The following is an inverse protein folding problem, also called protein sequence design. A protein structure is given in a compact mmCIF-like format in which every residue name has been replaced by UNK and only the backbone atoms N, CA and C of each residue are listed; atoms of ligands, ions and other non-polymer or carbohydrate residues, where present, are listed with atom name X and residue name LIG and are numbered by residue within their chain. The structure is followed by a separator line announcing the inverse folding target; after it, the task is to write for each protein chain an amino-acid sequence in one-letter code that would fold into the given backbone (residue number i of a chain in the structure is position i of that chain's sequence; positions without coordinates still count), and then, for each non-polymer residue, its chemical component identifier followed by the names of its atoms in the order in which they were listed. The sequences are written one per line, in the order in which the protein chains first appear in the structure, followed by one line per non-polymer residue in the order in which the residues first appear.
data_IF_116204791771
#
_entry.id   IF_116204791771
#
_cell.length_a   1.000
_cell.length_b   1.000
_cell.length_c   1.000
_cell.angle_alpha   90.00
_cell.angle_beta   90.00
_cell.angle_gamma   90.00
#
_symmetry.space_group_name_H-M   'P 1'
#
loop_
_entity.id
_entity.type
_entity.pdbx_description
1 polymer ?
#
# COMPACT_ATOMS: atom_id res chain seq x y z
N UNK A 1 15.33 -1.38 -22.16
CA UNK A 1 13.77 -1.88 -21.34
C UNK A 1 13.87 -0.97 -20.27
N UNK A 2 12.71 -0.55 -19.57
CA UNK A 2 12.62 0.68 -18.83
C UNK A 2 11.85 0.54 -17.73
N UNK A 3 11.28 1.99 -17.15
CA UNK A 3 10.24 1.78 -16.11
C UNK A 3 8.51 1.41 -16.87
N UNK A 4 8.31 1.69 -18.41
CA UNK A 4 7.56 1.65 -18.93
C UNK A 4 6.92 -0.09 -19.54
N UNK A 5 8.32 -0.30 -19.46
CA UNK A 5 7.84 -2.27 -20.02
C UNK A 5 8.01 -2.75 -18.90
N UNK A 6 8.53 -2.52 -17.59
CA UNK A 6 8.07 -3.11 -16.86
C UNK A 6 7.14 -2.58 -15.85
N UNK A 7 6.57 -1.19 -16.37
CA UNK A 7 4.89 -1.01 -15.67
C UNK A 7 3.86 -1.88 -16.28
N UNK A 8 4.21 -2.45 -17.36
CA UNK A 8 2.94 -3.19 -18.17
C UNK A 8 3.31 -4.42 -18.21
N UNK A 9 4.59 -5.00 -17.87
CA UNK A 9 5.06 -6.41 -17.24
C UNK A 9 4.00 -6.56 -16.01
N UNK A 10 3.76 -5.82 -15.05
CA UNK A 10 3.24 -5.82 -13.86
C UNK A 10 1.40 -5.75 -13.53
N UNK A 11 1.29 -5.05 -14.80
CA UNK A 11 -0.12 -4.78 -14.92
C UNK A 11 -0.37 -5.94 -16.28
N UNK A 12 -0.01 -6.15 -16.47
CA UNK A 12 -0.94 -7.38 -17.82
C UNK A 12 -0.43 -8.93 -17.34
N UNK A 13 1.01 -9.00 -17.52
CA UNK A 13 1.39 -10.32 -16.79
C UNK A 13 1.30 -10.23 -15.01
N UNK A 14 1.21 -9.80 -14.39
CA UNK A 14 1.47 -10.25 -12.68
C UNK A 14 0.17 -9.86 -12.49
N UNK A 15 -0.73 -8.75 -13.23
CA UNK A 15 -2.18 -8.55 -12.57
C UNK A 15 -2.39 -7.89 -11.24
N UNK A 16 -1.30 -6.82 -11.15
CA UNK A 16 -1.61 -6.12 -9.90
C UNK A 16 -2.11 -4.99 -10.18
N UNK A 17 -2.74 -4.76 -8.77
CA UNK A 17 -3.98 -3.82 -8.73
C UNK A 17 -3.36 -2.25 -9.25
N UNK A 18 -4.66 -0.96 -10.21
CA UNK A 18 -3.82 -0.06 -10.08
C UNK A 18 -3.46 0.62 -9.46
N UNK A 19 -3.71 0.33 -8.04
CA UNK A 19 -2.98 1.40 -7.06
C UNK A 19 -1.92 0.68 -6.72
N UNK A 20 -1.21 -0.46 -7.02
CA UNK A 20 -0.09 -1.23 -6.67
C UNK A 20 1.20 -0.73 -7.92
N UNK A 21 0.63 -0.67 -9.16
CA UNK A 21 1.08 0.07 -10.13
C UNK A 21 1.59 1.62 -10.26
N UNK A 22 0.78 2.33 -9.74
CA UNK A 22 0.85 3.76 -9.41
C UNK A 22 1.58 4.10 -7.95
N UNK A 23 1.51 3.20 -6.59
CA UNK A 23 2.78 3.60 -6.24
C UNK A 23 4.40 3.17 -6.62
N UNK A 24 4.45 2.00 -7.73
CA UNK A 24 5.46 1.46 -8.38
C UNK A 24 5.93 2.61 -9.00
N UNK A 25 5.04 3.23 -9.84
CA UNK A 25 5.34 4.13 -11.04
C UNK A 25 6.01 5.23 -10.36
N UNK A 26 5.14 6.05 -9.22
CA UNK A 26 5.73 7.28 -8.43
C UNK A 26 7.26 6.38 -8.02
N UNK A 27 7.24 5.20 -6.90
CA UNK A 27 8.74 4.66 -6.39
C UNK A 27 10.09 5.04 -7.51
N UNK A 28 9.92 4.60 -8.82
CA UNK A 28 10.75 4.53 -10.00
C UNK A 28 11.14 5.75 -10.57
N UNK A 29 10.27 7.08 -10.52
CA UNK A 29 10.18 8.22 -10.98
C UNK A 29 11.14 8.95 -10.54
N UNK A 30 10.93 8.78 -9.23
CA UNK A 30 11.53 9.71 -7.63
C UNK A 30 13.10 9.22 -7.68
N UNK A 31 13.18 7.78 -7.89
CA UNK A 31 14.57 7.25 -7.77
C UNK A 31 15.48 7.60 -9.18
N UNK A 32 14.70 7.79 -10.48
CA UNK A 32 15.39 7.59 -11.87
C UNK A 32 15.92 9.40 -12.10
N UNK A 33 14.39 10.23 -11.13
CA UNK A 33 15.08 11.82 -11.22
C UNK A 33 16.16 11.80 -9.92
N UNK A 34 16.38 10.92 -8.95
CA UNK A 34 17.45 10.71 -8.34
C UNK A 34 18.93 10.43 -8.61
N UNK A 35 18.78 9.71 -9.31
CA UNK A 35 20.23 8.90 -10.10
C UNK A 35 20.42 9.76 -11.09
N UNK A 36 19.49 10.14 -12.10
CA UNK A 36 19.99 11.07 -12.88
C UNK A 36 20.50 12.49 -12.78
N UNK A 37 19.95 13.16 -11.62
CA UNK A 37 20.65 14.57 -10.84
C UNK A 37 21.90 14.64 -10.12
N UNK A 38 22.23 12.94 -9.45
CA UNK A 38 23.28 13.09 -8.89
C UNK A 38 24.28 12.42 -9.37
N UNK A 39 24.30 11.47 -10.31
CA UNK A 39 24.89 10.63 -10.84
C UNK A 39 25.06 10.65 -12.32
N UNK A 40 24.18 10.94 -13.04
CA UNK A 40 23.84 11.03 -14.65
C UNK A 40 23.71 9.68 -14.99
N UNK A 41 23.34 8.73 -14.05
CA UNK A 41 22.82 7.52 -14.45
C UNK A 41 21.34 6.89 -14.48
N UNK A 42 20.89 6.44 -15.64
CA UNK A 42 19.73 6.05 -16.32
C UNK A 42 19.13 4.96 -15.33
N UNK A 43 18.09 4.41 -14.71
CA UNK A 43 17.27 4.12 -13.38
C UNK A 43 17.74 2.29 -14.06
N UNK A 44 18.00 2.07 -15.03
CA UNK A 44 18.62 0.57 -15.59
C UNK A 44 19.51 0.04 -15.70
N UNK A 45 21.09 1.05 -15.01
CA UNK A 45 21.75 0.96 -14.97
C UNK A 45 22.75 1.82 -13.49
N UNK A 46 21.30 1.92 -12.72
CA UNK A 46 21.69 2.69 -11.69
C UNK A 46 22.47 0.64 -10.67
N UNK A 47 23.91 1.38 -10.16
CA UNK A 47 24.35 0.24 -9.45
C UNK A 47 24.09 0.26 -7.67
N UNK A 48 24.50 -0.50 -7.17
CA UNK A 48 24.31 -0.30 -5.53
C UNK A 48 24.48 0.40 -5.29
N UNK A 49 25.25 1.48 -5.55
CA UNK A 49 26.34 2.90 -4.69
C UNK A 49 25.63 3.56 -5.32
N UNK A 50 24.54 4.19 -5.93
CA UNK A 50 23.32 4.66 -6.21
C UNK A 50 21.84 4.60 -5.73
N UNK A 51 21.78 3.57 -5.59
CA UNK A 51 20.56 2.69 -4.55
C UNK A 51 20.59 3.14 -3.35
N UNK A 52 22.15 3.00 -2.39
CA UNK A 52 22.77 3.29 -1.26
C UNK A 52 22.98 5.02 -0.98
N UNK A 53 22.87 5.41 -2.03
CA UNK A 53 23.39 7.02 -1.74
C UNK A 53 21.42 7.48 -2.01
N UNK A 54 20.70 6.87 -2.51
CA UNK A 54 19.02 7.33 -2.29
C UNK A 54 18.82 7.01 -1.16
N UNK A 55 18.77 5.73 -0.34
CA UNK A 55 18.04 5.44 0.68
C UNK A 55 19.01 5.72 1.77
N UNK A 56 19.86 6.38 1.81
CA UNK A 56 20.90 7.31 2.45
C UNK A 56 20.63 8.89 2.31
N UNK A 57 19.92 9.63 1.38
CA UNK A 57 19.35 10.93 1.32
C UNK A 57 17.77 10.72 2.45
N UNK A 58 16.98 9.62 1.47
CA UNK A 58 15.69 10.08 2.26
C UNK A 58 15.57 9.76 3.60
N UNK A 59 17.13 8.98 4.32
CA UNK A 59 17.17 8.81 5.89
C UNK A 59 16.97 10.31 6.48
N UNK A 60 18.44 11.00 5.88
CA UNK A 60 18.34 12.52 5.60
C UNK A 60 17.16 13.17 5.95
N UNK A 61 16.15 12.83 4.97
CA UNK A 61 15.54 13.66 4.62
C UNK A 61 14.13 13.17 5.73
N UNK A 62 14.36 12.30 6.68
CA UNK A 62 13.29 12.22 7.82
C UNK A 62 12.58 10.86 7.68
N UNK A 63 12.72 9.89 6.40
CA UNK A 63 11.74 9.40 5.63
C UNK A 63 11.86 8.68 6.89
N UNK A 64 10.45 7.37 7.21
CA UNK A 64 10.35 6.03 7.71
C UNK A 64 10.96 5.16 7.34
N UNK A 65 11.81 4.31 8.40
CA UNK A 65 12.45 3.15 7.39
C UNK A 65 11.49 2.23 6.57
N UNK A 66 9.98 1.68 7.35
CA UNK A 66 9.11 1.43 6.72
C UNK A 66 9.15 2.01 5.02
N UNK A 67 8.86 3.11 4.75
CA UNK A 67 9.12 3.63 3.49
C UNK A 67 9.78 3.29 2.90
N UNK A 68 11.31 3.26 3.27
CA UNK A 68 12.66 2.83 2.76
C UNK A 68 12.42 1.70 2.05
N UNK A 69 12.07 0.93 2.99
CA UNK A 69 11.60 -1.05 2.81
C UNK A 69 10.62 -0.85 2.23
N UNK A 70 9.38 -0.13 1.64
CA UNK A 70 7.99 -0.21 0.94
C UNK A 70 9.12 0.14 -0.49
N UNK A 71 9.68 1.09 -0.89
CA UNK A 71 10.65 1.64 -2.27
C UNK A 71 11.57 0.52 -2.19
N UNK A 72 11.94 0.00 -1.58
CA UNK A 72 13.33 -0.84 -1.51
C UNK A 72 12.48 -1.95 -2.30
N UNK A 73 11.27 -2.17 -2.10
CA UNK A 73 10.65 -3.58 -2.53
C UNK A 73 9.97 -3.49 -3.96
N UNK A 74 9.77 -2.55 -4.33
CA UNK A 74 9.56 -1.45 -5.91
C UNK A 74 11.06 -1.75 -6.58
N UNK A 75 12.48 -1.28 -6.16
CA UNK A 75 13.35 -1.59 -6.85
C UNK A 75 14.11 -2.98 -6.79
N UNK A 76 13.63 -3.79 -6.41
CA UNK A 76 13.88 -5.19 -5.87
C UNK A 76 13.02 -5.82 -7.42
N UNK A 77 11.58 -5.54 -7.43
CA UNK A 77 10.99 -6.02 -8.50
C UNK A 77 11.47 -5.72 -9.55
N UNK A 78 11.89 -4.41 -9.77
CA UNK A 78 12.26 -3.64 -11.09
C UNK A 78 13.37 -4.76 -11.33
N UNK A 79 14.54 -4.32 -10.59
CA UNK A 79 15.88 -4.95 -11.04
C UNK A 79 15.71 -6.54 -11.24
N UNK A 80 14.19 -7.18 -10.12
CA UNK A 80 14.38 -8.71 -10.48
C UNK A 80 13.78 -8.59 -12.21
N UNK A 81 12.49 -7.75 -12.93
CA UNK A 81 12.30 -7.70 -13.98
C UNK A 81 13.60 -7.82 -15.17
N UNK A 82 14.72 -6.52 -14.90
CA UNK A 82 15.76 -6.34 -15.76
C UNK A 82 16.71 -7.77 -15.78
N UNK A 83 16.94 -8.52 -14.77
CA UNK A 83 17.44 -10.18 -14.41
C UNK A 83 16.68 -10.76 -15.58
N UNK A 84 15.42 -11.20 -15.40
CA UNK A 84 14.70 -11.63 -16.22
C UNK A 84 14.81 -11.91 -17.45
N UNK A 85 14.48 -10.54 -18.01
CA UNK A 85 15.06 -10.14 -19.26
C UNK A 85 16.27 -10.16 -19.67
N UNK A 86 17.05 -10.78 -18.72
CA UNK A 86 18.67 -11.19 -19.11
C UNK A 86 19.49 -9.61 -19.44
N UNK A 87 18.47 -8.18 -18.96
CA UNK A 87 19.41 -6.84 -19.03
C UNK A 87 20.36 -6.90 -17.68
N UNK A 88 20.19 -7.42 -17.26
CA UNK A 88 21.07 -7.68 -16.02
C UNK A 88 21.96 -8.97 -15.69
N UNK A 89 23.02 -9.35 -15.09
CA UNK A 89 23.40 -10.66 -14.87
C UNK A 89 23.06 -10.64 -12.91
N UNK A 90 23.73 -9.68 -12.06
CA UNK A 90 23.07 -9.28 -10.66
C UNK A 90 22.36 -8.39 -10.51
N UNK A 91 21.59 -8.63 -9.50
CA UNK A 91 20.62 -7.32 -8.58
C UNK A 91 21.70 -6.33 -7.98
N UNK A 92 21.67 -5.32 -8.24
CA UNK A 92 22.40 -4.47 -7.30
C UNK A 92 21.90 -3.89 -6.00
N UNK A 93 20.20 -4.28 -5.49
CA UNK A 93 19.68 -4.56 -4.39
C UNK A 93 20.40 -5.57 -3.31
N UNK A 94 21.20 -6.41 -3.85
CA UNK A 94 21.86 -7.84 -3.25
C UNK A 94 22.95 -6.84 -2.04
N UNK A 95 23.71 -6.19 -2.77
CA UNK A 95 24.49 -5.53 -1.99
C UNK A 95 24.46 -3.98 -0.88
N UNK A 96 22.84 -3.82 -1.15
CA UNK A 96 22.24 -2.66 0.12
C UNK A 96 21.76 -2.96 1.12
N UNK A 97 22.40 -2.72 2.55
CA UNK A 97 21.16 -2.58 3.50
C UNK A 97 20.19 -1.74 3.79
N UNK A 98 19.56 -2.37 4.47
CA UNK A 98 18.29 -1.39 4.61
C UNK A 98 18.13 -0.81 6.13
N UNK A 99 17.87 0.42 6.40
CA UNK A 99 17.54 0.32 7.86
C UNK A 99 16.69 -0.48 8.61
N UNK A 100 17.10 -0.76 10.23
CA UNK A 100 16.53 -1.98 10.79
C UNK A 100 14.88 -1.14 11.22
N UNK A 101 13.64 -1.99 10.74
CA UNK A 101 12.33 -1.98 11.24
C UNK A 101 12.47 -1.65 12.66
N UNK A 102 11.53 -0.64 13.12
CA UNK A 102 11.43 -1.38 14.33
C UNK A 102 10.14 -1.85 14.57
N UNK A 103 10.13 -3.16 15.22
CA UNK A 103 8.22 -3.78 15.41
C UNK A 103 7.67 -2.98 16.56
N UNK A 104 6.99 -2.12 16.31
CA UNK A 104 5.94 -1.26 16.80
C UNK A 104 4.82 -2.68 17.57
N UNK A 105 4.78 -3.09 18.93
CA UNK A 105 3.32 -3.47 19.27
C UNK A 105 2.10 -3.06 18.44
N UNK A 106 0.97 -3.61 18.35
CA UNK A 106 0.23 -3.18 17.63
C UNK A 106 -0.71 -2.17 19.57
N UNK A 107 -0.87 -0.85 18.95
CA UNK A 107 -1.48 -0.19 19.38
C UNK A 107 -2.68 -0.87 19.60
N UNK A 108 -3.42 -1.41 20.84
CA UNK A 108 -4.87 -1.46 21.20
C UNK A 108 -5.85 -0.66 21.69
N UNK A 109 -7.15 0.07 21.06
CA UNK A 109 -7.93 1.00 21.73
C UNK A 109 -8.54 0.46 22.94
N UNK A 110 -8.41 0.39 24.01
CA UNK A 110 -8.83 -0.21 25.37
C UNK A 110 -10.57 0.11 25.16
N UNK A 111 -11.06 -1.30 25.36
CA UNK A 111 -12.49 -1.70 24.71
C UNK A 111 -13.70 -0.35 25.71
N UNK A 112 -13.13 0.05 26.54
CA UNK A 112 -13.79 0.73 27.63
C UNK A 112 -14.11 2.43 26.75
N UNK A 113 -12.71 2.54 26.75
CA UNK A 113 -12.64 4.08 25.88
C UNK A 113 -13.07 3.71 24.64
N UNK A 114 -13.89 2.86 23.93
CA UNK A 114 -14.46 2.47 22.55
C UNK A 114 -15.66 2.68 22.93
N UNK A 115 -16.20 2.09 23.97
CA UNK A 115 -17.53 2.10 24.37
C UNK A 115 -18.33 3.14 24.47
N UNK A 116 -17.15 4.04 25.27
CA UNK A 116 -17.43 5.38 25.64
C UNK A 116 -17.57 6.31 24.35
N UNK A 117 -16.59 6.44 23.59
CA UNK A 117 -16.74 6.83 22.28
C UNK A 117 -17.60 6.89 21.37
N UNK A 118 -18.17 5.67 21.14
CA UNK A 118 -19.44 4.79 20.81
C UNK A 118 -20.90 5.29 21.00
N UNK A 119 -20.66 5.57 22.49
CA UNK A 119 -22.08 5.66 23.17
C UNK A 119 -22.15 7.30 23.34
N UNK A 120 -21.64 8.25 23.73
CA UNK A 120 -21.30 8.87 24.25
C UNK A 120 -21.36 10.03 22.65
N UNK A 121 -21.04 10.05 21.09
CA UNK A 121 -20.65 10.71 20.65
C UNK A 121 -22.20 11.21 20.16
N UNK A 122 -22.69 12.00 19.95
CA UNK A 122 -23.70 13.01 19.54
C UNK A 122 -23.59 13.11 18.17
N UNK A 123 -24.48 12.16 17.21
CA UNK A 123 -24.09 12.31 15.70
C UNK A 123 -25.53 13.37 15.81
N UNK A 124 -25.40 14.30 14.83
CA UNK A 124 -27.00 15.58 14.61
C UNK A 124 -28.36 14.43 13.61
N UNK A 125 -29.16 14.87 13.90
CA UNK A 125 -30.43 13.89 13.71
C UNK A 125 -30.59 14.60 12.84
N UNK A 126 -30.08 14.27 11.64
CA UNK A 126 -29.47 14.78 9.87
C UNK A 126 -29.73 13.50 9.18
N UNK A 127 -29.16 13.34 7.73
CA UNK A 127 -28.96 12.36 7.41
C UNK A 127 -27.29 12.11 8.01
N UNK A 128 -26.34 12.79 7.43
CA UNK A 128 -24.80 12.85 7.65
C UNK A 128 -24.88 12.09 8.76
N UNK A 129 -25.67 12.84 10.19
CA UNK A 129 -25.11 12.21 11.59
C UNK A 129 -25.45 10.63 11.44
N UNK A 130 -26.83 10.29 10.62
CA UNK A 130 -26.81 9.06 10.68
C UNK A 130 -26.41 7.58 9.79
N UNK A 131 -25.89 8.85 8.90
CA UNK A 131 -24.76 8.04 7.60
C UNK A 131 -23.62 7.83 8.43
N UNK A 132 -22.39 8.69 9.60
CA UNK A 132 -21.27 8.78 9.87
C UNK A 132 -21.70 7.55 11.19
N UNK A 133 -23.20 7.75 11.58
CA UNK A 133 -23.11 7.01 13.22
C UNK A 133 -22.75 5.28 12.52
N UNK A 134 -23.80 5.11 11.19
CA UNK A 134 -23.49 3.74 10.88
C UNK A 134 -22.48 3.46 10.41
N UNK A 135 -21.15 4.16 9.25
CA UNK A 135 -20.12 3.72 9.02
C UNK A 135 -19.49 3.28 10.01
N UNK A 136 -19.69 3.97 11.64
CA UNK A 136 -18.74 4.13 12.64
C UNK A 136 -19.25 2.35 12.95
N UNK A 137 -20.41 2.28 13.33
CA UNK A 137 -21.05 1.09 13.92
C UNK A 137 -20.41 -0.17 12.73
N UNK A 138 -20.54 -0.37 11.37
CA UNK A 138 -20.16 -0.93 10.76
C UNK A 138 -18.70 -1.44 10.51
N UNK A 139 -17.78 -0.45 10.83
CA UNK A 139 -16.02 -0.67 11.62
C UNK A 139 -16.18 -1.15 12.22
N UNK A 140 -16.79 -0.76 13.62
CA UNK A 140 -16.38 -1.78 14.63
C UNK A 140 -17.21 -2.91 15.04
N UNK A 141 -18.23 -3.22 14.56
CA UNK A 141 -18.97 -4.52 14.47
C UNK A 141 -18.81 -5.56 13.86
N UNK A 142 -17.93 -5.03 12.30
CA UNK A 142 -18.01 -6.07 11.32
C UNK A 142 -16.00 -5.79 10.96
N UNK A 143 -15.65 -5.20 11.31
CA UNK A 143 -14.05 -5.39 10.95
C UNK A 143 -13.81 -4.97 9.02
N UNK A 144 -14.91 -4.49 8.50
CA UNK A 144 -15.34 -3.90 7.28
C UNK A 144 -13.45 -2.91 6.92
N UNK A 145 -13.42 -3.20 5.69
CA UNK A 145 -12.57 -2.11 5.35
C UNK A 145 -12.85 -1.50 4.71
N UNK A 146 -12.04 0.01 4.89
CA UNK A 146 -12.27 1.10 3.79
C UNK A 146 -12.97 1.13 3.17
N UNK A 147 -12.30 0.52 1.84
CA UNK A 147 -12.56 0.43 0.70
C UNK A 147 -13.48 -0.63 0.11
N UNK A 148 -13.61 -1.62 1.14
CA UNK A 148 -15.20 -2.89 0.68
C UNK A 148 -16.40 -2.04 1.09
N UNK A 149 -16.31 -1.19 2.36
CA UNK A 149 -17.47 -0.39 2.83
C UNK A 149 -17.69 1.14 1.48
N UNK A 150 -16.26 2.01 1.11
CA UNK A 150 -16.95 2.37 0.18
C UNK A 150 -17.66 1.95 -1.27
N UNK A 151 -17.25 0.36 -1.65
CA UNK A 151 -17.81 -0.40 -2.78
C UNK A 151 -18.87 -0.48 -2.49
N UNK A 152 -19.45 -0.41 -1.22
CA UNK A 152 -20.56 -1.57 -0.81
C UNK A 152 -21.93 -1.36 -1.30
N UNK A 153 -22.77 -1.88 -2.23
CA UNK A 153 -24.43 -1.15 -2.41
C UNK A 153 -25.60 -1.97 -1.48
N UNK A 154 -26.68 -1.49 -1.67
CA UNK A 154 -27.69 -2.11 -1.09
C UNK A 154 -28.22 -3.27 -1.28
N UNK A 155 -27.42 -4.01 -2.88
CA UNK A 155 -27.45 -5.17 -3.07
C UNK A 155 -26.68 -6.02 -3.04
N UNK A 156 -25.41 -5.99 -2.17
CA UNK A 156 -24.28 -6.71 -0.98
C UNK A 156 -24.98 -6.57 0.18
N UNK A 157 -26.30 -6.22 0.43
CA UNK A 157 -27.24 -6.72 1.98
C UNK A 157 -27.71 -7.63 1.61
N UNK A 158 -27.50 -8.48 3.02
CA UNK A 158 -29.09 -9.74 2.79
C UNK A 158 -29.46 -9.42 4.27
N UNK A 159 -30.81 -8.96 4.45
CA UNK A 159 -31.49 -8.60 5.36
C UNK A 159 -31.45 -9.36 5.91
N UNK A 160 -32.69 -10.76 5.41
CA UNK A 160 -33.32 -11.82 5.71
C UNK A 160 -31.82 -13.09 6.66
N UNK A 161 -30.96 -12.77 6.34
CA UNK A 161 -29.79 -13.65 6.33
C UNK A 161 -28.76 -12.80 7.39
N UNK A 162 -29.24 -11.37 7.64
CA UNK A 162 -28.32 -10.83 8.33
C UNK A 162 -26.78 -10.75 7.92
N UNK A 163 -26.75 -10.31 6.92
CA UNK A 163 -24.91 -10.10 6.33
C UNK A 163 -24.87 -9.28 5.06
N UNK A 164 -23.32 -9.22 5.19
CA UNK A 164 -23.00 -8.49 3.80
C UNK A 164 -22.21 -8.93 3.35
N UNK A 165 -21.96 -8.83 1.99
CA UNK A 165 -21.09 -9.89 1.38
C UNK A 165 -20.21 -8.16 0.55
N UNK A 166 -19.13 -8.85 0.59
CA UNK A 166 -17.84 -7.51 0.50
C UNK A 166 -16.35 -8.33 -0.40
N UNK A 167 -16.17 -7.42 -1.33
CA UNK A 167 -15.42 -8.04 -2.40
C UNK A 167 -14.00 -7.32 -1.94
N UNK A 168 -13.15 -8.31 -1.21
CA UNK A 168 -12.07 -8.38 -0.77
C UNK A 168 -10.49 -8.59 -1.64
N UNK A 169 -9.09 -8.86 -1.22
CA UNK A 169 -8.09 -8.03 -2.01
C UNK A 169 -7.56 -9.50 -2.83
N UNK A 170 -7.65 -9.19 -4.75
CA UNK A 170 -7.22 -10.19 -5.26
C UNK A 170 -8.99 -10.83 -5.72
N UNK A 171 -10.17 -9.99 -5.54
CA UNK A 171 -11.41 -10.20 -6.21
C UNK A 171 -11.92 -11.11 -5.10
N UNK A 172 -11.49 -11.82 -3.89
CA UNK A 172 -12.25 -12.86 -3.33
C UNK A 172 -13.66 -12.04 -2.24
N UNK A 173 -14.45 -13.01 -2.80
CA UNK A 173 -15.37 -12.81 -1.64
C UNK A 173 -15.11 -13.00 -0.35
N UNK A 174 -16.20 -12.28 0.74
CA UNK A 174 -15.98 -12.50 2.01
C UNK A 174 -17.79 -12.65 2.53
N UNK A 175 -18.28 -12.80 3.17
CA UNK A 175 -19.51 -12.87 3.86
C UNK A 175 -19.30 -12.20 5.35
N UNK A 176 -19.88 -11.35 5.89
CA UNK A 176 -19.92 -10.49 7.08
C UNK A 176 -20.83 -10.48 7.64
N UNK A 177 -21.31 -10.94 8.72
CA UNK A 177 -22.09 -10.78 9.82
C UNK A 177 -22.77 -9.80 10.27
N UNK A 178 -24.06 -9.09 10.37
CA UNK A 178 -24.43 -7.85 11.06
C UNK A 178 -25.37 -7.70 12.08
#
# INVERSE_FOLDING_TARGET
MGIDEFLNYIAKEKRYSPHTIKGYKTDLIEFSDYSHRYFDVSVQHANHKVVRSWFAQMMEDGFQPSTIHRKSSTLKSFFKFLMVNRFLEKSPMDLVPLPKLKKNLPKFVDEKSLNVLLNELEFPNNYEGKRDKLIMDLFYQTGIRQSELIELTINDVDFSQQQIKVLGKRNKERIIPI
#
